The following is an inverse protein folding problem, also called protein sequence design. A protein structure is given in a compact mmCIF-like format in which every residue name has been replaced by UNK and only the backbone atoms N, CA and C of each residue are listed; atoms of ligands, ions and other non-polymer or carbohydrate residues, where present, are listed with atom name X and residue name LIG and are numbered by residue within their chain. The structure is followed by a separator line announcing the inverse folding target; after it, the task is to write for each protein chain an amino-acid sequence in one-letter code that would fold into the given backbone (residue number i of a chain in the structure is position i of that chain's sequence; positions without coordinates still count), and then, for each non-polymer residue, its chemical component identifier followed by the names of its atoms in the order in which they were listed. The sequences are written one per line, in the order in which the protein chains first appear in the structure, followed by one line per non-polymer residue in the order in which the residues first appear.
data_IF_125694634961
#
_entry.id   IF_125694634961
#
_cell.length_a   1.000
_cell.length_b   1.000
_cell.length_c   1.000
_cell.angle_alpha   90.00
_cell.angle_beta   90.00
_cell.angle_gamma   90.00
#
_symmetry.space_group_name_H-M   'P 1'
#
loop_
_entity.id
_entity.type
_entity.pdbx_description
1 polymer ?
#
# COMPACT_ATOMS: atom_id res chain seq x y z
N UNK A 1 3.21 -2.71 13.95
CA UNK A 1 1.35 -2.89 14.38
C UNK A 1 0.91 -3.35 14.93
N UNK A 2 0.85 -4.50 15.16
CA UNK A 2 -0.27 -5.06 15.97
C UNK A 2 -0.14 -4.99 17.50
N UNK A 3 1.27 -4.58 18.18
CA UNK A 3 1.61 -4.35 19.07
C UNK A 3 1.07 -2.83 19.49
N UNK A 4 1.72 -1.79 18.33
CA UNK A 4 0.82 -0.52 18.24
C UNK A 4 -0.52 -0.56 18.42
N UNK A 5 -1.79 -0.94 17.33
CA UNK A 5 -2.83 -1.79 17.40
C UNK A 5 -3.32 -1.76 18.64
N UNK A 6 -2.72 -2.41 19.85
CA UNK A 6 -3.18 -2.64 21.21
C UNK A 6 -2.93 -2.06 22.29
N UNK A 7 -2.13 -1.16 22.44
CA UNK A 7 -1.80 -0.11 23.12
C UNK A 7 -2.84 0.62 23.93
N UNK A 8 -4.15 0.79 23.71
CA UNK A 8 -5.35 1.70 24.40
C UNK A 8 -6.13 0.67 24.47
N UNK A 9 -6.29 -1.37 24.80
CA UNK A 9 -6.91 -2.09 24.60
C UNK A 9 -7.53 -2.43 23.54
N UNK A 10 -8.05 -3.46 23.16
CA UNK A 10 -8.36 -4.51 22.03
C UNK A 10 -10.31 -4.37 22.39
N UNK A 11 -11.01 -3.72 21.31
CA UNK A 11 -12.79 -4.05 21.47
C UNK A 11 -12.86 -4.58 20.18
N UNK A 12 -14.14 -4.76 20.62
CA UNK A 12 -14.77 -6.21 19.06
C UNK A 12 -14.62 -5.41 17.66
N UNK A 13 -15.42 -3.84 17.79
CA UNK A 13 -15.09 -2.81 16.86
C UNK A 13 -13.65 -2.79 16.35
N UNK A 14 -12.72 -2.69 16.87
CA UNK A 14 -11.31 -2.66 16.43
C UNK A 14 -11.02 -4.37 15.60
N UNK A 15 -11.69 -5.66 15.74
CA UNK A 15 -11.61 -6.39 15.39
C UNK A 15 -12.38 -6.61 13.96
N UNK A 16 -13.53 -5.97 13.83
CA UNK A 16 -13.96 -5.90 12.93
C UNK A 16 -13.40 -4.99 11.43
N UNK A 17 -12.97 -4.19 12.50
CA UNK A 17 -12.34 -3.01 11.14
C UNK A 17 -11.57 -3.43 10.89
N UNK A 18 -10.80 -4.14 11.65
CA UNK A 18 -9.47 -5.78 10.83
C UNK A 18 -9.45 -6.47 9.39
N UNK A 19 -11.12 -7.15 9.98
CA UNK A 19 -11.58 -7.85 8.98
C UNK A 19 -12.21 -6.79 7.90
N UNK A 20 -13.09 -6.13 8.35
CA UNK A 20 -13.69 -4.97 7.14
C UNK A 20 -12.42 -4.39 5.95
N UNK A 21 -11.15 -3.91 6.97
CA UNK A 21 -10.25 -3.60 5.91
C UNK A 21 -9.74 -4.66 5.11
N UNK A 22 -9.13 -5.26 5.65
CA UNK A 22 -8.48 -6.82 5.07
C UNK A 22 -8.94 -6.82 4.16
N UNK A 23 -10.98 -7.59 4.04
CA UNK A 23 -11.87 -8.40 3.35
C UNK A 23 -11.80 -7.49 1.33
N UNK A 24 -12.37 -5.51 2.38
CA UNK A 24 -12.07 -4.57 1.27
C UNK A 24 -10.96 -4.14 0.62
N UNK A 25 -9.78 -4.49 1.42
CA UNK A 25 -8.68 -4.41 0.74
C UNK A 25 -8.58 -5.84 -0.57
N UNK A 26 -8.59 -7.14 -0.24
CA UNK A 26 -8.34 -7.88 -1.34
C UNK A 26 -9.18 -7.66 -2.42
N UNK A 27 -10.67 -7.67 -2.29
CA UNK A 27 -11.87 -6.64 -2.94
C UNK A 27 -11.59 -5.58 -4.02
N UNK A 28 -10.58 -5.14 -2.89
CA UNK A 28 -10.05 -3.98 -3.98
C UNK A 28 -8.84 -3.84 -4.98
N UNK A 29 -8.30 -4.70 -4.59
CA UNK A 29 -6.68 -5.15 -5.01
C UNK A 29 -8.04 -5.83 -6.18
N UNK A 30 -8.42 -6.82 -6.21
CA UNK A 30 -8.54 -8.46 -7.13
C UNK A 30 -9.60 -7.53 -7.97
N UNK A 31 -11.01 -6.34 -7.37
CA UNK A 31 -11.64 -5.70 -8.50
C UNK A 31 -10.59 -4.61 -9.39
N UNK A 32 -9.23 -3.62 -8.64
CA UNK A 32 -8.50 -3.22 -9.49
C UNK A 32 -7.64 -3.83 -10.46
N UNK A 33 -7.35 -5.16 -10.57
CA UNK A 33 -6.49 -6.30 -11.12
C UNK A 33 -7.50 -6.54 -12.59
N UNK A 34 -8.62 -6.41 -12.50
CA UNK A 34 -9.60 -6.68 -13.19
C UNK A 34 -10.58 -5.89 -14.31
N UNK A 35 -10.52 -5.06 -13.31
CA UNK A 35 -11.69 -3.44 -13.43
C UNK A 35 -10.89 -2.78 -14.31
N UNK A 36 -10.16 -2.36 -13.53
CA UNK A 36 -8.86 -1.35 -14.28
C UNK A 36 -7.49 -1.91 -15.68
N UNK A 37 -8.08 -2.96 -16.07
CA UNK A 37 -7.67 -3.50 -17.35
C UNK A 37 -7.59 -2.82 -18.46
N UNK A 38 -8.11 -1.40 -18.44
CA UNK A 38 -7.92 -0.36 -19.25
C UNK A 38 -6.76 0.97 -19.21
N UNK A 39 -6.16 0.97 -20.39
CA UNK A 39 -5.32 2.17 -20.67
C UNK A 39 -6.17 3.35 -20.25
N UNK A 40 -5.29 4.64 -19.29
CA UNK A 40 -6.48 5.41 -19.10
C UNK A 40 -5.55 6.43 -19.84
N UNK A 41 -6.55 7.63 -19.88
CA UNK A 41 -5.91 8.42 -21.41
C UNK A 41 -4.74 9.52 -20.18
N UNK A 42 -3.74 9.70 -20.75
CA UNK A 42 -2.92 10.68 -20.01
C UNK A 42 -3.05 11.81 -20.18
N UNK A 43 -4.01 12.25 -19.33
CA UNK A 43 -4.04 13.76 -19.04
C UNK A 43 -3.29 14.52 -17.76
N UNK A 44 -3.29 15.89 -17.92
CA UNK A 44 -3.32 16.66 -16.37
C UNK A 44 -4.03 16.19 -15.35
N UNK A 45 -5.39 16.01 -15.63
CA UNK A 45 -6.53 15.61 -14.12
C UNK A 45 -5.71 13.89 -13.16
N UNK A 46 -5.68 13.16 -14.77
CA UNK A 46 -5.30 11.63 -14.59
C UNK A 46 -3.76 11.61 -13.82
N UNK A 47 -2.83 12.20 -14.07
CA UNK A 47 -1.52 12.64 -13.43
C UNK A 47 -1.96 13.45 -12.03
N UNK A 48 -2.50 14.32 -11.86
CA UNK A 48 -3.18 14.80 -10.52
C UNK A 48 -3.28 13.11 -9.56
N UNK A 49 -4.72 12.83 -9.99
CA UNK A 49 -5.04 11.40 -9.32
C UNK A 49 -3.93 10.64 -9.11
N UNK A 50 -2.81 10.63 -10.14
CA UNK A 50 -1.83 9.66 -9.67
C UNK A 50 -1.25 9.65 -8.68
N UNK A 51 -0.75 11.55 -8.63
CA UNK A 51 0.16 12.21 -7.68
C UNK A 51 -0.69 12.06 -6.53
N UNK A 52 -2.18 11.97 -6.35
CA UNK A 52 -2.62 11.72 -5.23
C UNK A 52 -2.52 10.56 -4.22
N UNK A 53 -2.44 9.40 -5.08
CA UNK A 53 -2.86 8.27 -4.96
C UNK A 53 -1.02 7.91 -4.43
N UNK A 54 -0.29 8.43 -4.81
CA UNK A 54 1.34 8.56 -4.36
C UNK A 54 1.27 9.29 -3.05
N UNK A 55 0.46 10.05 -2.58
CA UNK A 55 0.83 10.82 -1.75
C UNK A 55 -0.06 9.84 -0.18
N UNK A 56 -1.03 9.51 -1.22
CA UNK A 56 -1.96 8.62 0.04
C UNK A 56 -1.37 7.28 0.40
N UNK A 57 -0.47 6.55 -0.45
CA UNK A 57 0.32 5.46 -0.22
C UNK A 57 1.66 5.55 0.40
N UNK A 58 2.21 7.06 0.85
CA UNK A 58 2.48 7.69 1.70
C UNK A 58 2.15 7.53 3.55
N UNK A 59 1.07 8.64 3.29
CA UNK A 59 0.61 8.52 4.36
C UNK A 59 -0.21 7.04 5.37
N UNK A 60 -0.46 6.41 4.60
CA UNK A 60 -1.32 5.18 4.88
C UNK A 60 -0.08 3.76 4.99
N UNK A 61 0.71 3.52 5.63
CA UNK A 61 1.17 2.44 5.48
C UNK A 61 1.12 0.78 4.95
N UNK A 62 1.65 0.65 3.87
CA UNK A 62 0.80 -0.86 3.63
C UNK A 62 0.34 -0.94 1.90
N UNK A 63 -0.27 0.88 2.01
CA UNK A 63 -1.11 1.03 0.68
C UNK A 63 0.12 1.13 -0.67
N UNK A 64 0.21 0.56 -1.70
CA UNK A 64 1.56 0.59 -2.51
C UNK A 64 1.11 1.53 -3.43
N UNK A 65 1.50 2.52 -3.76
CA UNK A 65 0.52 3.24 -5.04
C UNK A 65 0.69 3.11 -6.09
N UNK A 66 1.92 2.64 -6.11
CA UNK A 66 2.32 1.90 -7.51
C UNK A 66 1.22 0.72 -8.09
N UNK A 67 0.85 -0.15 -7.34
CA UNK A 67 -0.12 -1.00 -8.17
C UNK A 67 -1.37 0.05 -8.51
N UNK A 68 -2.01 0.88 -7.99
CA UNK A 68 -2.68 1.71 -8.58
C UNK A 68 -2.23 2.52 -10.08
N UNK A 69 -1.12 3.16 -10.18
CA UNK A 69 -0.60 3.37 -11.29
C UNK A 69 -0.39 2.40 -12.51
N UNK A 70 0.26 1.19 -12.30
CA UNK A 70 0.17 0.27 -12.83
C UNK A 70 -1.13 -0.35 -13.42
N UNK A 71 -2.02 -0.35 -13.05
CA UNK A 71 -3.70 -0.63 -12.42
C UNK A 71 -4.70 0.58 -13.84
N UNK A 72 -3.64 1.78 -13.98
CA UNK A 72 -4.10 2.80 -14.87
C UNK A 72 -3.67 2.67 -15.88
N UNK A 73 -2.53 1.85 -16.16
CA UNK A 73 -1.55 1.96 -17.11
C UNK A 73 -0.98 2.66 -17.53
N UNK A 74 -0.27 3.71 -16.76
CA UNK A 74 0.24 4.56 -16.62
C UNK A 74 1.52 5.09 -16.23
N UNK A 75 1.86 3.37 -15.78
CA UNK A 75 2.89 3.52 -15.01
C UNK A 75 4.58 3.88 -15.95
N UNK A 76 4.75 3.09 -17.16
CA UNK A 76 5.31 3.25 -18.13
C UNK A 76 5.81 4.32 -18.71
N UNK A 77 4.69 5.64 -19.17
CA UNK A 77 4.67 6.50 -19.20
C UNK A 77 5.10 7.70 -18.14
N UNK A 78 5.14 7.51 -16.77
CA UNK A 78 5.05 8.44 -15.71
C UNK A 78 6.32 8.17 -15.19
N UNK A 79 6.80 6.75 -15.85
CA UNK A 79 8.14 6.50 -15.31
C UNK A 79 9.08 7.31 -16.73
N UNK A 80 9.00 7.05 -18.05
CA UNK A 80 9.69 8.07 -19.05
C UNK A 80 9.53 9.60 -18.29
N UNK A 81 8.37 10.11 -18.26
CA UNK A 81 8.57 11.13 -18.18
C UNK A 81 9.29 11.57 -16.81
N UNK A 82 9.50 10.93 -15.43
CA UNK A 82 10.56 11.06 -14.88
C UNK A 82 11.75 11.29 -15.44
N UNK A 83 12.06 10.00 -16.05
CA UNK A 83 13.35 10.25 -16.62
C UNK A 83 13.97 11.20 -17.81
N UNK A 84 12.58 11.67 -18.53
CA UNK A 84 12.78 12.72 -19.43
C UNK A 84 12.62 14.20 -18.67
N UNK A 85 12.63 14.29 -17.57
CA UNK A 85 12.07 15.23 -17.08
C UNK A 85 10.67 16.08 -17.03
N UNK A 86 10.17 15.74 -17.80
CA UNK A 86 8.58 16.02 -18.43
C UNK A 86 7.75 16.54 -17.71
N UNK A 87 7.88 18.11 -17.77
CA UNK A 87 6.74 18.82 -17.04
C UNK A 87 5.56 18.76 -17.02
N UNK A 88 5.16 18.20 -18.18
CA UNK A 88 3.53 17.94 -18.25
C UNK A 88 3.13 16.97 -17.49
N UNK A 89 4.21 15.63 -17.16
CA UNK A 89 3.69 14.75 -16.43
C UNK A 89 3.94 15.00 -14.53
N UNK A 90 5.19 15.77 -14.10
CA UNK A 90 5.91 15.89 -12.76
C UNK A 90 4.91 16.70 -12.57
N UNK A 91 4.31 18.27 -12.80
CA UNK A 91 4.17 19.39 -12.24
C UNK A 91 2.43 18.79 -12.17
N UNK A 92 2.02 17.78 -12.35
CA UNK A 92 0.41 17.99 -12.12
C UNK A 92 0.83 16.45 -11.25
N UNK A 93 1.69 15.58 -11.14
CA UNK A 93 1.77 14.55 -10.51
C UNK A 93 2.15 15.24 -8.57
N UNK A 94 2.91 15.97 -8.88
CA UNK A 94 3.15 16.80 -7.23
C UNK A 94 2.08 17.48 -6.98
N UNK A 95 1.01 18.82 -8.09
CA UNK A 95 0.24 19.25 -7.23
C UNK A 95 -0.62 18.34 -6.93
N UNK A 96 -0.90 17.66 -7.78
CA UNK A 96 -2.04 16.13 -6.81
C UNK A 96 -1.55 15.52 -5.68
N UNK A 97 -0.06 15.42 -5.62
CA UNK A 97 0.59 14.93 -4.23
C UNK A 97 -0.30 15.73 -3.04
N UNK A 98 0.87 17.22 -3.50
CA UNK A 98 0.46 18.38 -2.22
C UNK A 98 -0.63 18.27 -2.36
N UNK A 99 -1.83 18.26 -3.33
CA UNK A 99 -3.27 18.81 -2.41
C UNK A 99 -3.95 17.63 -1.43
N UNK A 100 -3.45 16.53 -1.55
CA UNK A 100 -3.37 15.18 -1.41
C UNK A 100 -2.82 15.32 0.13
N UNK A 101 -1.78 15.60 0.27
CA UNK A 101 -1.02 15.90 1.79
C UNK A 101 -2.10 16.92 2.41
N UNK A 102 -2.26 18.24 2.03
CA UNK A 102 -2.47 19.54 2.56
C UNK A 102 -4.07 18.82 3.35
N UNK A 103 -4.76 17.92 2.58
CA UNK A 103 -6.40 17.74 2.80
C UNK A 103 -6.27 16.48 4.06
N UNK A 104 -5.29 15.89 3.22
CA UNK A 104 -4.90 14.43 4.42
C UNK A 104 -4.39 14.50 5.80
N UNK A 105 -3.32 15.19 5.41
CA UNK A 105 -2.72 15.66 7.13
C UNK A 105 -3.63 15.80 8.29
N UNK A 106 -4.90 16.76 8.13
CA UNK A 106 -5.54 17.23 8.96
C UNK A 106 -6.53 15.91 9.07
N UNK A 107 -6.61 15.63 8.18
CA UNK A 107 -7.84 14.58 8.55
C UNK A 107 -6.55 13.54 9.38
N UNK A 108 -6.06 12.91 8.77
CA UNK A 108 -4.79 11.97 9.69
C UNK A 108 -4.91 12.13 11.24
N UNK A 109 -4.50 13.54 11.36
CA UNK A 109 -4.16 14.12 12.42
C UNK A 109 -5.35 14.07 13.57
N UNK A 110 -6.29 14.29 12.92
CA UNK A 110 -8.30 14.29 13.71
C UNK A 110 -8.15 12.46 13.59
N UNK A 111 -7.94 11.61 13.24
CA UNK A 111 -7.87 10.01 13.51
C UNK A 111 -6.97 9.52 14.48
N UNK A 112 -5.85 10.05 14.44
CA UNK A 112 -5.14 9.97 15.26
C UNK A 112 -5.47 10.26 16.74
N UNK A 113 -6.08 11.11 16.78
CA UNK A 113 -6.91 11.98 18.25
C UNK A 113 -7.79 10.80 18.90
N UNK A 114 -8.54 10.12 18.42
CA UNK A 114 -9.63 9.81 17.97
C UNK A 114 -9.79 8.35 18.28
N UNK A 115 -9.06 7.85 17.52
CA UNK A 115 -9.64 6.71 16.96
C UNK A 115 -8.43 6.19 16.53
N UNK A 116 -7.12 5.96 17.44
CA UNK A 116 -5.64 5.58 17.17
C UNK A 116 -5.47 4.21 17.41
N UNK A 117 -6.76 3.38 17.78
CA UNK A 117 -6.49 1.50 17.54
C UNK A 117 -7.53 1.26 16.94
N UNK A 118 -8.61 2.08 15.74
CA UNK A 118 -9.32 1.46 14.80
C UNK A 118 -8.23 1.75 13.69
N UNK A 119 -7.73 3.19 13.39
CA UNK A 119 -6.70 3.33 12.39
C UNK A 119 -5.41 2.78 12.00
N UNK A 120 -5.05 1.72 13.18
CA UNK A 120 -4.50 0.58 12.92
C UNK A 120 -4.40 -0.48 12.99
N UNK A 121 -5.52 -1.07 13.52
CA UNK A 121 -6.33 -1.69 13.19
C UNK A 121 -6.93 -2.32 11.58
N UNK A 122 -7.32 -0.67 11.35
CA UNK A 122 -7.61 -0.51 9.52
C UNK A 122 -6.34 -0.69 8.62
N UNK A 123 -5.17 -0.04 9.32
CA UNK A 123 -4.09 -0.19 8.53
C UNK A 123 -3.34 -1.89 8.58
N UNK A 124 -3.36 -2.34 9.23
CA UNK A 124 -2.78 -3.35 9.71
C UNK A 124 -3.75 -4.81 9.22
N UNK A 125 -4.90 -4.41 8.54
CA UNK A 125 -6.13 -5.32 7.93
C UNK A 125 -5.57 -5.04 6.55
N UNK A 126 -5.41 -4.00 5.90
CA UNK A 126 -4.80 -3.58 4.24
C UNK A 126 -3.52 -4.14 4.18
N UNK A 127 -2.45 -4.20 5.13
CA UNK A 127 -1.16 -4.88 4.85
C UNK A 127 -1.33 -6.52 5.06
N UNK A 128 -1.98 -7.06 6.00
CA UNK A 128 -2.48 -8.23 5.56
C UNK A 128 -3.15 -8.42 3.68
N UNK A 129 -4.27 -8.12 3.28
CA UNK A 129 -4.36 -7.90 2.42
C UNK A 129 -3.45 -8.05 1.06
N UNK A 130 -2.36 -6.95 0.81
CA UNK A 130 -1.74 -6.51 0.34
C UNK A 130 -0.60 -7.66 0.45
N UNK A 131 -0.41 -8.72 1.50
CA UNK A 131 0.72 -9.22 1.46
C UNK A 131 0.30 -10.78 1.17
N UNK A 132 -1.43 -11.41 1.33
CA UNK A 132 -1.66 -12.23 0.78
C UNK A 132 -2.06 -12.24 -0.92
N UNK A 133 -2.28 -10.93 -1.56
CA UNK A 133 -2.77 -10.71 -2.92
C UNK A 133 -1.07 -10.89 -3.24
N UNK A 134 -0.31 -10.66 -2.90
CA UNK A 134 1.13 -10.61 -3.51
C UNK A 134 1.61 -12.39 -4.17
N UNK A 135 0.86 -13.40 -3.19
CA UNK A 135 1.59 -14.91 -3.22
C UNK A 135 0.80 -14.59 -4.79
N UNK A 136 1.84 -15.29 -5.94
CA UNK A 136 1.11 -16.11 -7.14
C UNK A 136 0.25 -16.84 -6.73
N UNK A 137 -0.71 -16.68 -7.74
CA UNK A 137 -1.94 -17.82 -7.64
C UNK A 137 -1.44 -18.68 -8.54
N UNK A 138 -0.32 -18.41 -9.74
CA UNK A 138 -0.16 -19.80 -10.70
C UNK A 138 1.01 -20.15 -10.62
N UNK A 139 1.64 -21.22 -9.99
CA UNK A 139 2.71 -21.87 -10.32
C UNK A 139 2.80 -22.95 -11.28
N UNK A 140 2.25 -22.97 -12.31
CA UNK A 140 2.62 -23.67 -13.39
C UNK A 140 3.92 -23.63 -14.12
N UNK A 141 4.80 -24.41 -14.13
CA UNK A 141 6.36 -24.26 -14.77
C UNK A 141 7.24 -24.11 -13.75
N UNK A 142 6.89 -24.09 -12.33
CA UNK A 142 7.97 -24.00 -11.40
C UNK A 142 8.66 -25.42 -10.92
N UNK A 143 10.37 -24.96 -11.01
CA UNK A 143 11.14 -26.11 -10.93
C UNK A 143 11.62 -26.06 -8.90
N UNK A 144 11.80 -27.28 -8.77
CA UNK A 144 12.13 -27.85 -7.63
C UNK A 144 13.14 -26.51 -6.74
N UNK A 145 14.13 -26.66 -7.15
CA UNK A 145 14.76 -25.02 -7.48
C UNK A 145 14.20 -23.84 -7.08
N UNK A 146 13.24 -23.35 -7.28
CA UNK A 146 12.70 -22.56 -7.73
C UNK A 146 11.65 -22.20 -6.53
N UNK A 147 10.55 -23.49 -5.76
CA UNK A 147 9.76 -23.40 -4.72
C UNK A 147 11.08 -23.76 -3.74
N UNK A 148 12.53 -24.00 -3.10
CA UNK A 148 13.50 -24.27 -2.65
C UNK A 148 13.55 -22.71 -2.36
N UNK A 149 13.94 -21.95 -3.26
CA UNK A 149 14.39 -20.54 -3.45
C UNK A 149 13.71 -19.80 -2.69
N UNK A 150 12.25 -20.23 -2.69
CA UNK A 150 10.91 -18.80 -2.75
C UNK A 150 11.20 -19.40 -0.69
N UNK A 151 10.89 -20.75 -0.67
CA UNK A 151 10.75 -20.96 0.79
C UNK A 151 12.43 -20.44 1.54
N UNK A 152 13.61 -20.42 1.34
CA UNK A 152 14.82 -20.11 1.67
C UNK A 152 14.65 -18.14 1.64
N UNK A 153 14.19 -17.59 0.79
CA UNK A 153 13.93 -16.06 0.88
C UNK A 153 12.69 -15.88 1.78
N UNK A 154 11.69 -16.73 1.85
CA UNK A 154 10.86 -16.16 3.15
C UNK A 154 11.53 -16.61 4.46
N UNK A 155 11.64 -18.02 4.50
CA UNK A 155 12.69 -17.77 6.24
C UNK A 155 13.52 -16.54 6.11
N UNK A 156 14.39 -16.49 5.12
CA UNK A 156 15.60 -15.35 5.81
C UNK A 156 14.52 -13.60 5.73
N UNK A 157 13.38 -13.83 4.75
CA UNK A 157 12.91 -12.54 5.26
C UNK A 157 12.10 -12.38 6.39
N UNK A 158 11.67 -13.51 6.89
CA UNK A 158 11.05 -13.70 8.24
C UNK A 158 11.74 -13.08 9.33
N UNK A 159 13.02 -13.98 9.06
CA UNK A 159 14.42 -13.42 9.87
C UNK A 159 14.95 -12.28 10.34
N UNK A 160 15.15 -11.82 8.91
CA UNK A 160 15.28 -9.89 8.52
C UNK A 160 14.30 -9.01 9.51
N UNK A 161 13.39 -9.40 9.31
CA UNK A 161 11.94 -8.85 9.85
C UNK A 161 11.92 -8.77 11.42
N UNK A 162 12.17 -9.84 11.94
CA UNK A 162 12.04 -10.21 12.92
C UNK A 162 13.25 -9.51 13.88
N UNK A 163 14.59 -9.67 13.34
CA UNK A 163 15.67 -9.03 13.52
C UNK A 163 15.84 -7.62 13.61
N UNK A 164 14.96 -6.78 12.89
CA UNK A 164 14.85 -5.41 12.15
C UNK A 164 13.72 -4.90 13.79
N UNK A 165 12.72 -5.50 14.01
CA UNK A 165 11.89 -5.71 14.86
C UNK A 165 12.60 -5.62 16.46
N UNK A 166 13.46 -6.38 16.35
CA UNK A 166 14.13 -6.54 17.99
C UNK A 166 15.33 -5.29 18.21
N UNK A 167 15.92 -4.67 16.92
CA UNK A 167 16.45 -3.52 16.82
C UNK A 167 15.46 -2.27 17.03
N UNK A 168 14.56 -1.95 16.71
CA UNK A 168 13.59 -1.03 17.02
C UNK A 168 12.82 -1.09 18.54
N UNK A 169 12.55 -2.11 18.88
CA UNK A 169 12.42 -2.29 20.63
C UNK A 169 13.66 -2.40 21.36
N UNK A 170 14.92 -1.75 20.95
CA UNK A 170 15.94 -1.79 22.00
C UNK A 170 16.66 -0.38 21.93
N UNK A 171 15.80 0.52 20.52
CA UNK A 171 16.72 2.05 20.56
C UNK A 171 15.22 2.52 21.04
N UNK A 172 13.68 2.22 21.25
CA UNK A 172 13.27 3.10 21.89
C UNK A 172 13.29 2.98 23.39
#
# INVERSE_FOLDING_TARGET
LWKEAGKEGRSTRDIIILIASFVGGCLLLYLGENAIGGSVEANFFTWMIAGGLIALGIIVPGLSPSNFIVYMGMYKQMSDGFKTLDMSVILPIALGGLVTLALFSKLVHYIFKKAYPQLFHFIFGIVLASTVMIIPTNYAGFDIVQYLACVVMLGFGTWLGAFMAKLEDTYK
#
